data_IF_436129611845
#
_entry.id   IF_436129611845
#
_cell.length_a   1.000
_cell.length_b   1.000
_cell.length_c   1.000
_cell.angle_alpha   90.00
_cell.angle_beta   90.00
_cell.angle_gamma   90.00
#
_symmetry.space_group_name_H-M   'P 1'
#
loop_
_entity.id
_entity.type
_entity.pdbx_description
1 polymer ?
#
# COMPACT_ATOMS: atom_id res chain seq x y z
N UNK A 1 30.16 6.09 -5.33
CA UNK A 1 29.06 4.99 -4.89
C UNK A 1 28.22 5.12 -5.65
N UNK A 2 27.64 4.31 -6.54
CA UNK A 2 26.41 4.77 -6.64
C UNK A 2 24.94 4.58 -6.00
N UNK A 3 23.68 5.46 -5.93
CA UNK A 3 23.05 5.49 -5.58
C UNK A 3 21.72 5.38 -6.50
N UNK A 4 20.47 4.70 -6.03
CA UNK A 4 19.11 4.84 -6.97
C UNK A 4 18.66 5.72 -5.86
N UNK A 5 17.47 6.18 -6.54
CA UNK A 5 16.46 6.81 -5.70
C UNK A 5 14.99 6.26 -6.49
N UNK A 6 14.53 5.72 -5.51
CA UNK A 6 13.41 4.54 -5.87
C UNK A 6 12.14 4.99 -5.38
N UNK A 7 10.87 5.41 -5.92
CA UNK A 7 9.87 6.06 -5.44
C UNK A 7 8.55 4.65 -5.99
N UNK A 8 8.50 4.32 -4.61
CA UNK A 8 7.61 3.54 -4.85
C UNK A 8 5.84 4.02 -5.08
N UNK A 9 5.15 3.68 -5.80
CA UNK A 9 3.64 4.20 -5.84
C UNK A 9 2.80 2.31 -5.17
N UNK A 10 1.93 3.28 -4.24
CA UNK A 10 1.16 1.86 -3.46
C UNK A 10 -0.13 1.80 -4.35
N UNK A 11 0.15 1.49 -5.54
CA UNK A 11 -0.97 1.52 -6.68
C UNK A 11 -2.00 0.20 -6.78
N UNK A 12 -1.19 -0.47 -5.40
CA UNK A 12 -2.24 -1.83 -5.07
C UNK A 12 -2.93 -1.69 -3.74
N UNK A 13 -2.95 -0.57 -3.42
CA UNK A 13 -3.83 -0.38 -2.08
C UNK A 13 -4.77 -0.30 -2.82
N UNK A 14 -6.31 -0.65 -1.94
CA UNK A 14 -7.63 -0.42 -2.57
C UNK A 14 -7.70 0.89 -2.51
N UNK A 15 -9.36 1.44 -3.15
CA UNK A 15 -9.85 2.47 -2.87
C UNK A 15 -10.73 2.48 -1.62
N UNK A 16 -10.78 3.31 -0.25
CA UNK A 16 -10.84 3.09 1.01
C UNK A 16 -12.74 3.73 1.35
N UNK A 17 -12.56 4.56 0.40
CA UNK A 17 -14.00 5.41 0.12
C UNK A 17 -14.10 6.41 -0.94
N UNK A 18 -15.37 7.11 -1.09
CA UNK A 18 -15.54 8.01 -2.10
C UNK A 18 -14.74 9.26 -1.29
N UNK A 19 -14.00 10.29 -2.01
CA UNK A 19 -13.46 11.58 -1.31
C UNK A 19 -14.48 12.54 -2.10
N UNK A 20 -14.54 13.32 -1.73
CA UNK A 20 -15.42 14.73 -2.32
C UNK A 20 -15.41 15.10 -3.42
N UNK A 21 -13.69 15.17 -4.39
CA UNK A 21 -13.88 15.28 -5.48
C UNK A 21 -13.92 14.13 -6.26
N UNK A 22 -14.69 13.02 -6.14
CA UNK A 22 -15.20 11.94 -6.48
C UNK A 22 -16.70 11.92 -6.43
N UNK A 23 -17.19 11.64 -7.73
CA UNK A 23 -18.63 11.30 -8.12
C UNK A 23 -18.89 10.32 -7.18
N UNK A 24 -20.57 9.95 -6.62
CA UNK A 24 -21.24 8.77 -5.95
C UNK A 24 -20.91 7.95 -6.76
N UNK A 25 -20.64 7.68 -8.28
CA UNK A 25 -20.40 6.56 -8.82
C UNK A 25 -19.27 5.68 -8.86
N UNK A 26 -17.86 6.28 -8.06
CA UNK A 26 -17.33 5.67 -7.23
C UNK A 26 -17.26 4.46 -5.99
N UNK A 27 -18.19 4.56 -5.66
CA UNK A 27 -19.21 3.97 -4.23
C UNK A 27 -18.90 1.92 -5.00
N UNK A 28 -18.83 2.08 -6.26
CA UNK A 28 -18.97 0.81 -6.90
C UNK A 28 -17.13 0.29 -6.53
N UNK A 29 -16.27 0.89 -6.57
CA UNK A 29 -14.87 0.82 -6.37
C UNK A 29 -14.33 1.00 -5.51
N UNK A 30 -15.58 0.73 -4.02
CA UNK A 30 -14.49 0.78 -2.72
C UNK A 30 -13.80 -0.84 -2.70
N UNK A 31 -12.74 -1.14 -2.29
CA UNK A 31 -12.29 -2.17 -1.92
C UNK A 31 -11.13 -2.30 -3.23
N UNK A 32 -11.47 -2.05 -4.49
CA UNK A 32 -10.69 -2.48 -5.77
C UNK A 32 -9.27 -1.80 -5.91
N UNK A 33 -8.14 -2.34 -6.16
CA UNK A 33 -6.91 -1.57 -6.23
C UNK A 33 -6.67 -0.59 -7.21
N UNK A 34 -6.20 0.37 -6.72
CA UNK A 34 -6.21 1.59 -7.10
C UNK A 34 -5.51 1.25 -8.86
N UNK A 35 -4.50 0.79 -8.94
CA UNK A 35 -4.53 0.21 -10.36
C UNK A 35 -5.24 -0.11 -11.50
N UNK A 36 -6.20 -0.35 -10.87
CA UNK A 36 -7.48 -1.33 -11.92
C UNK A 36 -8.67 -0.57 -11.78
N UNK A 37 -8.93 0.96 -11.53
CA UNK A 37 -10.28 1.18 -11.20
C UNK A 37 -9.92 2.92 -12.18
N UNK A 38 -10.94 3.06 -12.97
CA UNK A 38 -10.84 4.01 -13.72
C UNK A 38 -10.41 5.67 -13.22
N UNK A 39 -9.66 6.59 -14.01
CA UNK A 39 -9.52 7.49 -13.77
C UNK A 39 -10.33 8.59 -13.33
N UNK A 40 -10.63 9.27 -12.67
CA UNK A 40 -12.01 10.90 -12.76
C UNK A 40 -11.61 11.62 -13.67
N UNK A 41 -13.07 11.74 -14.53
CA UNK A 41 -13.29 12.85 -15.15
C UNK A 41 -12.70 13.96 -14.82
N UNK A 42 -13.32 15.64 -15.69
CA UNK A 42 -13.16 16.26 -14.76
C UNK A 42 -14.49 16.89 -13.76
N UNK A 43 -15.44 16.53 -14.13
CA UNK A 43 -16.39 15.71 -13.02
C UNK A 43 -16.75 15.46 -12.11
N UNK A 44 -15.33 14.67 -12.29
CA UNK A 44 -15.51 13.36 -10.73
C UNK A 44 -15.87 12.28 -10.92
N UNK A 45 -16.42 11.93 -12.20
CA UNK A 45 -16.56 11.08 -12.90
C UNK A 45 -15.89 9.53 -13.06
N UNK A 46 -15.90 8.47 -13.23
CA UNK A 46 -15.05 7.65 -14.13
C UNK A 46 -14.86 7.74 -15.36
N UNK A 47 -13.79 8.09 -15.71
CA UNK A 47 -13.78 7.91 -17.13
C UNK A 47 -12.39 7.10 -17.85
N UNK A 48 -13.31 5.80 -18.32
CA UNK A 48 -12.29 4.49 -18.92
C UNK A 48 -11.36 5.08 -19.51
N UNK A 49 -11.91 6.07 -20.70
CA UNK A 49 -10.35 6.89 -21.64
C UNK A 49 -9.52 7.83 -20.98
N UNK A 50 -9.70 7.78 -19.55
CA UNK A 50 -8.81 8.69 -19.09
C UNK A 50 -7.50 7.78 -17.88
N UNK A 51 -7.25 7.06 -18.83
CA UNK A 51 -6.61 6.00 -17.66
C UNK A 51 -7.30 5.76 -16.91
N UNK A 52 -6.04 5.30 -15.49
CA UNK A 52 -6.58 4.31 -14.29
C UNK A 52 -6.22 5.59 -13.12
N UNK A 53 -6.89 5.24 -11.80
CA UNK A 53 -6.52 6.58 -10.82
C UNK A 53 -5.48 6.73 -10.64
N UNK A 54 -4.76 5.83 -10.05
CA UNK A 54 -3.33 5.59 -9.57
C UNK A 54 -2.37 7.33 -10.74
N UNK A 55 -2.33 6.57 -11.86
CA UNK A 55 -1.44 6.97 -13.03
C UNK A 55 -1.76 8.54 -12.87
N UNK A 56 -3.23 8.97 -12.97
CA UNK A 56 -3.92 10.11 -12.90
C UNK A 56 -3.13 11.44 -11.76
N UNK A 57 -3.60 11.15 -10.70
CA UNK A 57 -2.86 11.54 -9.47
C UNK A 57 -1.43 11.44 -9.53
N UNK A 58 -0.60 10.55 -9.68
CA UNK A 58 0.84 10.46 -10.33
C UNK A 58 1.14 11.65 -10.71
N UNK A 59 0.62 11.55 -12.36
CA UNK A 59 1.32 12.61 -12.99
C UNK A 59 1.49 14.03 -12.80
N UNK A 60 0.48 14.35 -12.40
CA UNK A 60 1.15 15.86 -11.55
C UNK A 60 2.09 15.84 -10.47
N UNK A 61 2.28 14.95 -9.61
CA UNK A 61 3.70 14.87 -8.45
C UNK A 61 4.84 14.42 -9.34
N UNK A 62 5.06 13.55 -10.47
CA UNK A 62 5.92 13.70 -10.83
C UNK A 62 6.41 14.82 -11.71
N UNK A 63 5.95 15.25 -12.49
CA UNK A 63 5.77 16.68 -12.89
C UNK A 63 6.60 17.78 -11.91
N UNK A 64 5.78 17.85 -10.57
CA UNK A 64 6.43 19.03 -10.30
C UNK A 64 7.56 18.62 -9.51
N UNK A 65 7.97 17.47 -9.41
CA UNK A 65 9.48 16.73 -8.79
C UNK A 65 10.83 17.48 -9.83
N UNK A 66 10.40 17.17 -11.09
CA UNK A 66 11.06 17.61 -12.56
C UNK A 66 11.27 18.75 -12.33
N UNK A 67 10.62 19.88 -11.98
CA UNK A 67 10.36 20.91 -11.96
C UNK A 67 11.76 21.60 -10.62
N UNK A 68 12.07 20.79 -9.79
CA UNK A 68 13.03 20.84 -8.78
C UNK A 68 14.16 20.33 -9.42
N UNK A 69 14.42 19.29 -10.78
CA UNK A 69 15.36 18.27 -10.66
C UNK A 69 15.45 16.98 -10.15
N UNK A 70 14.40 16.90 -9.64
CA UNK A 70 14.20 15.57 -8.93
C UNK A 70 13.48 14.19 -10.08
N UNK A 71 14.41 13.38 -10.19
CA UNK A 71 13.73 12.05 -10.91
C UNK A 71 14.18 10.99 -10.93
N UNK A 72 12.94 10.62 -10.06
CA UNK A 72 13.30 8.79 -9.34
C UNK A 72 12.67 8.28 -10.49
N UNK A 73 13.52 6.43 -9.87
CA UNK A 73 12.63 5.75 -10.16
C UNK A 73 11.27 4.80 -9.93
N UNK A 74 11.00 5.52 -11.25
CA UNK A 74 9.32 4.96 -10.14
C UNK A 74 8.28 3.87 -10.41
N UNK A 75 8.28 3.25 -9.20
CA UNK A 75 8.13 1.28 -9.06
C UNK A 75 6.06 1.77 -9.08
N UNK A 76 5.52 1.03 -9.53
CA UNK A 76 4.21 0.72 -9.48
C UNK A 76 4.08 -0.16 -8.65
N UNK A 77 3.23 -0.24 -7.36
CA UNK A 77 3.49 -1.92 -6.75
C UNK A 77 2.65 -2.85 -7.21
N UNK A 78 1.54 -2.69 -7.99
CA UNK A 78 0.99 -3.61 -8.35
C UNK A 78 1.33 -4.37 -9.45
N UNK A 79 2.52 -3.81 -10.55
CA UNK A 79 3.23 -4.33 -11.45
C UNK A 79 4.60 -5.46 -10.30
N UNK A 80 4.93 -4.68 -9.70
CA UNK A 80 5.69 -5.83 -8.62
C UNK A 80 5.05 -7.55 -7.98
N UNK A 81 3.35 -7.25 -7.95
CA UNK A 81 2.74 -8.23 -7.59
C UNK A 81 2.55 -9.31 -8.90
N UNK A 82 2.49 -8.39 -10.35
CA UNK A 82 2.07 -8.98 -11.51
C UNK A 82 3.09 -9.79 -11.96
N UNK A 83 4.43 -9.72 -11.52
CA UNK A 83 5.40 -10.45 -12.13
C UNK A 83 5.68 -11.38 -11.17
N UNK A 84 5.12 -11.46 -10.00
CA UNK A 84 5.54 -12.75 -8.98
C UNK A 84 6.51 -12.19 -8.06
N UNK A 85 7.24 -11.10 -7.99
CA UNK A 85 8.14 -10.86 -7.11
C UNK A 85 7.91 -11.12 -5.14
N UNK A 86 6.74 -10.57 -4.97
CA UNK A 86 6.26 -10.88 -3.58
C UNK A 86 5.82 -12.11 -3.14
N UNK A 87 6.34 -13.37 -4.23
CA UNK A 87 5.25 -14.34 -4.34
C UNK A 87 6.15 -14.78 -2.85
N UNK A 88 7.72 -15.25 -2.78
CA UNK A 88 8.42 -15.95 -1.49
C UNK A 88 7.95 -15.11 -0.21
N UNK A 89 8.32 -13.88 -0.60
CA UNK A 89 7.23 -13.05 0.46
C UNK A 89 6.10 -13.06 1.31
N UNK A 90 5.05 -13.34 0.48
CA UNK A 90 4.05 -13.72 0.67
C UNK A 90 3.76 -15.23 1.34
N UNK A 91 4.39 -16.36 0.60
CA UNK A 91 4.07 -17.29 1.05
C UNK A 91 4.99 -17.41 2.74
N UNK A 92 6.25 -16.90 2.87
CA UNK A 92 7.14 -16.56 4.22
C UNK A 92 6.09 -15.86 5.12
N UNK A 93 5.46 -14.76 4.81
CA UNK A 93 4.31 -14.58 5.60
C UNK A 93 3.27 -15.21 5.88
N UNK A 94 2.73 -15.83 5.11
CA UNK A 94 1.86 -16.99 5.46
C UNK A 94 2.41 -18.12 6.42
N UNK A 95 3.65 -18.15 6.13
CA UNK A 95 4.01 -19.09 7.01
C UNK A 95 4.43 -18.86 8.57
N UNK A 96 5.03 -17.70 8.77
CA UNK A 96 4.79 -17.02 9.60
C UNK A 96 3.86 -16.15 10.70
N UNK A 97 2.68 -16.58 10.09
CA UNK A 97 1.36 -15.44 10.53
C UNK A 97 1.30 -15.33 11.85
N UNK A 98 1.68 -16.70 12.67
CA UNK A 98 1.59 -16.49 14.29
C UNK A 98 2.39 -15.32 14.57
N UNK A 99 3.96 -15.55 14.38
CA UNK A 99 5.11 -14.70 14.83
C UNK A 99 4.60 -13.37 14.33
N UNK A 100 3.96 -13.05 12.94
CA UNK A 100 4.22 -11.72 12.56
C UNK A 100 3.16 -11.00 13.22
N UNK A 101 2.03 -11.83 13.70
CA UNK A 101 0.62 -11.56 14.75
C UNK A 101 1.46 -10.94 15.88
N UNK A 102 2.18 -11.51 16.35
CA UNK A 102 2.63 -11.47 17.52
C UNK A 102 3.53 -10.23 18.00
N UNK A 103 3.74 -10.14 16.96
CA UNK A 103 5.12 -8.89 16.95
C UNK A 103 4.54 -7.44 16.38
N UNK A 104 3.14 -7.68 15.98
CA UNK A 104 2.28 -6.67 15.48
C UNK A 104 1.93 -6.08 17.12
N UNK A 105 1.23 -6.89 17.24
CA UNK A 105 0.11 -6.67 19.28
C UNK A 105 1.46 -6.00 20.05
N UNK A 106 2.74 -7.17 20.13
CA UNK A 106 4.01 -6.44 21.32
C UNK A 106 4.10 -5.44 21.11
N UNK A 107 4.50 -4.91 19.43
CA UNK A 107 5.24 -3.60 19.44
C UNK A 107 4.20 -2.49 19.12
N UNK A 108 3.33 -2.19 18.38
CA UNK A 108 2.03 -1.83 18.47
C UNK A 108 1.26 -1.56 19.27
N UNK A 109 1.08 -2.17 20.45
CA UNK A 109 -0.02 -2.56 21.52
C UNK A 109 -1.28 -2.83 20.62
N UNK A 110 -1.30 -2.46 19.32
CA UNK A 110 -2.75 -3.23 18.68
C UNK A 110 -3.46 -4.29 19.08
N UNK A 111 -4.51 -4.94 19.02
CA UNK A 111 -5.26 -5.90 18.88
C UNK A 111 -5.18 -6.25 17.55
N UNK A 112 -4.65 -7.53 16.88
CA UNK A 112 -4.86 -7.82 15.67
C UNK A 112 -6.05 -9.21 15.73
N UNK A 113 -7.02 -8.88 15.03
CA UNK A 113 -8.26 -10.02 14.76
C UNK A 113 -7.86 -11.79 14.86
N UNK A 114 -8.70 -12.47 16.02
CA UNK A 114 -8.53 -13.75 15.48
C UNK A 114 -8.35 -14.35 14.37
N UNK A 115 -9.22 -13.94 13.33
CA UNK A 115 -9.29 -14.48 12.25
C UNK A 115 -8.28 -14.10 10.92
N UNK A 116 -7.58 -13.18 11.80
CA UNK A 116 -6.37 -12.57 10.42
C UNK A 116 -5.41 -13.43 10.15
N UNK A 117 -5.09 -12.66 8.53
CA UNK A 117 -4.40 -13.43 7.61
C UNK A 117 -3.35 -12.85 6.98
N UNK A 118 -2.17 -13.14 6.56
CA UNK A 118 -1.55 -11.57 6.48
C UNK A 118 -1.46 -12.17 4.67
N UNK A 119 -2.42 -12.01 4.01
CA UNK A 119 -2.72 -12.46 2.75
C UNK A 119 -4.28 -11.67 2.34
N UNK A 120 -4.28 -10.62 1.87
CA UNK A 120 -6.14 -10.05 1.40
C UNK A 120 -6.15 -10.31 0.04
N UNK A 121 -6.88 -12.03 -0.28
CA UNK A 121 -7.40 -11.86 -1.73
C UNK A 121 -7.96 -10.91 -2.19
N UNK A 122 -8.25 -11.42 -3.46
CA UNK A 122 -9.62 -10.10 -4.31
C UNK A 122 -10.50 -11.10 -4.36
N UNK A 123 -11.68 -10.74 -4.73
CA UNK A 123 -13.21 -11.34 -4.44
C UNK A 123 -13.65 -11.92 -5.91
N UNK A 124 -14.56 -12.19 -5.75
CA UNK A 124 -15.34 -12.55 -7.02
C UNK A 124 -15.47 -11.31 -8.26
N UNK A 125 -15.31 -9.89 -7.64
CA UNK A 125 -15.43 -8.67 -8.04
C UNK A 125 -14.13 -7.94 -8.76
N UNK A 126 -13.20 -8.41 -7.83
CA UNK A 126 -12.02 -7.93 -7.86
C UNK A 126 -11.74 -6.69 -6.68
N UNK A 127 -12.59 -6.74 -5.57
CA UNK A 127 -12.11 -6.03 -4.02
C UNK A 127 -11.10 -7.16 -3.41
N UNK A 128 -10.65 -6.54 -2.39
CA UNK A 128 -10.06 -6.82 -1.51
C UNK A 128 -11.00 -7.31 -0.13
N UNK A 129 -11.90 -5.93 -0.18
CA UNK A 129 -13.09 -5.95 0.97
C UNK A 129 -14.25 -7.50 1.34
N UNK A 130 -14.41 -7.70 2.59
CA UNK A 130 -15.63 -8.61 2.67
C UNK A 130 -14.89 -9.74 2.28
N UNK A 131 -13.93 -10.55 2.18
CA UNK A 131 -13.39 -11.83 1.75
C UNK A 131 -12.30 -12.63 3.16
N UNK A 132 -13.03 -13.84 3.61
CA UNK A 132 -12.67 -14.03 4.21
C UNK A 132 -11.48 -15.48 3.75
N UNK A 133 -10.65 -15.85 4.76
CA UNK A 133 -9.45 -17.05 3.77
C UNK A 133 -9.99 -18.25 4.49
N UNK A 134 -10.61 -19.22 4.08
CA UNK A 134 -10.70 -20.49 4.45
C UNK A 134 -9.42 -21.52 4.32
N UNK A 135 -8.45 -21.40 3.99
CA UNK A 135 -7.48 -22.49 3.81
C UNK A 135 -6.66 -21.72 2.96
N UNK A 136 -5.15 -22.53 2.89
CA UNK A 136 -3.58 -22.12 2.28
C UNK A 136 -3.27 -23.88 1.81
N UNK A 137 -2.91 -23.66 0.19
CA UNK A 137 -2.35 -24.79 -0.43
C UNK A 137 -1.19 -24.40 -1.30
N UNK A 138 -0.32 -24.60 -1.60
CA UNK A 138 0.76 -23.41 -1.76
C UNK A 138 0.60 -23.62 -3.40
N UNK A 139 0.55 -23.07 -4.13
CA UNK A 139 0.68 -21.59 -4.25
C UNK A 139 -0.89 -20.80 -4.16
N UNK A 140 -2.12 -21.54 -3.92
CA UNK A 140 -3.02 -21.02 -3.82
C UNK A 140 -3.70 -20.49 -2.09
N UNK A 141 -4.53 -19.51 -1.80
CA UNK A 141 -5.16 -19.20 -0.78
C UNK A 141 -6.54 -19.43 -1.26
N UNK A 142 -7.00 -20.22 -0.51
CA UNK A 142 -8.97 -20.28 -0.64
C UNK A 142 -9.49 -19.21 0.11
N UNK A 143 -10.83 -19.12 -0.41
CA UNK A 143 -11.67 -18.15 0.27
C UNK A 143 -12.85 -17.79 -0.24
N UNK A 144 -13.55 -17.34 0.87
CA UNK A 144 -15.51 -16.82 0.24
C UNK A 144 -15.38 -15.63 0.36
N UNK A 145 -15.99 -14.93 -0.14
CA UNK A 145 -16.64 -13.33 -0.47
C UNK A 145 -18.07 -13.38 0.19
N UNK A 146 -18.07 -12.07 0.41
CA UNK A 146 -19.39 -11.39 1.03
C UNK A 146 -20.78 -11.76 -0.31
N UNK A 147 -20.39 -12.48 -0.93
CA UNK A 147 -21.18 -12.64 -2.14
C UNK A 147 -21.85 -14.08 -1.81
N UNK A 148 -21.16 -14.90 -0.89
CA UNK A 148 -21.11 -16.09 -0.91
C UNK A 148 -20.81 -16.73 -2.01
N UNK A 149 -19.60 -16.61 -3.04
CA UNK A 149 -18.49 -17.19 -4.06
C UNK A 149 -17.71 -17.86 -2.92
N UNK A 150 -17.13 -19.03 -3.33
CA UNK A 150 -15.45 -19.88 -3.14
C UNK A 150 -15.14 -19.38 -4.17
N UNK A 151 -13.57 -19.39 -3.61
CA UNK A 151 -12.30 -18.90 -4.94
C UNK A 151 -10.89 -19.59 -4.45
N UNK A 152 -10.28 -19.20 -5.04
CA UNK A 152 -8.95 -19.32 -5.01
C UNK A 152 -7.93 -18.20 -5.44
N UNK A 153 -7.24 -17.68 -5.20
CA UNK A 153 -6.38 -16.41 -5.20
C UNK A 153 -4.83 -17.47 -5.44
N UNK A 154 -4.17 -17.22 -6.68
CA UNK A 154 -3.05 -17.39 -6.68
C UNK A 154 -1.67 -16.49 -6.32
N UNK A 155 -0.74 -16.86 -5.40
CA UNK A 155 -0.04 -15.70 -4.69
C UNK A 155 1.01 -15.41 -5.11
N UNK A 156 1.28 -15.85 -6.38
CA UNK A 156 2.73 -15.49 -7.22
C UNK A 156 1.99 -14.58 -8.38
N UNK A 157 0.71 -14.29 -8.51
CA UNK A 157 0.42 -13.17 -9.04
C UNK A 157 -0.31 -12.32 -8.37
N UNK A 158 -0.59 -10.76 -9.07
CA UNK A 158 -1.60 -10.15 -8.35
C UNK A 158 -3.58 -10.44 -7.86
N UNK A 159 -3.60 -11.52 -7.75
CA UNK A 159 -4.47 -12.36 -7.28
C UNK A 159 -4.80 -11.83 -5.46
N UNK A 160 -4.01 -10.54 -5.17
CA UNK A 160 -4.41 -10.08 -3.72
C UNK A 160 -3.22 -9.61 -3.06
N UNK A 161 -3.39 -9.20 -1.85
CA UNK A 161 -2.44 -8.19 -1.72
C UNK A 161 -2.22 -8.22 0.00
N UNK A 162 -0.19 -8.01 0.36
CA UNK A 162 -0.20 -8.62 1.75
C UNK A 162 -0.67 -7.37 3.00
N UNK A 163 -1.39 -7.47 3.75
CA UNK A 163 -1.53 -6.62 4.88
C UNK A 163 -0.23 -5.39 5.12
N UNK A 164 -0.87 -3.81 4.63
CA UNK A 164 0.37 -3.14 4.71
C UNK A 164 1.74 -2.72 5.14
N UNK A 165 1.36 -2.89 6.93
CA UNK A 165 2.69 -3.57 7.72
C UNK A 165 3.62 -4.45 7.08
N UNK A 166 2.77 -5.54 6.04
CA UNK A 166 3.84 -6.72 5.63
C UNK A 166 4.14 -6.48 4.41
N UNK A 167 3.24 -5.49 4.26
CA UNK A 167 3.60 -5.13 2.54
C UNK A 167 4.72 -4.02 2.44
N UNK A 168 4.85 -3.44 3.18
CA UNK A 168 5.79 -2.05 3.65
C UNK A 168 6.95 -3.06 3.81
N UNK A 169 7.33 -3.70 4.93
CA UNK A 169 8.70 -5.03 5.20
C UNK A 169 9.17 -5.77 4.20
N UNK A 170 7.82 -6.26 3.65
CA UNK A 170 8.13 -7.09 2.31
C UNK A 170 9.02 -6.28 1.36
N UNK A 171 8.31 -5.03 0.66
CA UNK A 171 9.14 -3.93 -0.52
C UNK A 171 10.39 -3.50 -0.13
N UNK A 172 10.89 -3.42 1.27
CA UNK A 172 11.89 -3.10 1.88
C UNK A 172 13.11 -3.83 1.15
N UNK A 173 12.69 -5.47 1.58
CA UNK A 173 13.89 -6.49 0.39
C UNK A 173 13.41 -7.12 -0.48
N UNK A 174 12.49 -6.55 -1.61
CA UNK A 174 12.22 -7.19 -3.18
C UNK A 174 13.01 -5.64 -3.44
N UNK A 175 13.28 -4.25 -3.08
CA UNK A 175 13.90 -3.28 -3.83
C UNK A 175 15.40 -3.22 -3.19
N UNK A 176 15.72 -3.75 -2.35
CA UNK A 176 16.90 -3.81 -1.72
C UNK A 176 17.12 -2.12 -1.26
N UNK A 177 15.66 -2.24 0.06
CA UNK A 177 15.94 -0.63 0.10
C UNK A 177 16.91 -0.40 1.36
N UNK A 178 17.72 0.49 1.51
CA UNK A 178 18.82 0.58 2.42
C UNK A 178 18.65 1.84 3.24
N UNK A 179 17.87 2.89 2.73
CA UNK A 179 17.63 3.59 3.60
C UNK A 179 16.05 4.50 3.48
N UNK A 180 15.14 4.64 3.98
CA UNK A 180 13.42 4.94 3.72
C UNK A 180 13.18 5.95 4.87
N UNK A 181 13.29 7.40 4.59
CA UNK A 181 12.79 8.33 5.76
C UNK A 181 11.20 7.84 5.51
N UNK A 182 10.62 8.06 6.79
CA UNK A 182 9.03 8.40 6.80
C UNK A 182 8.40 9.48 7.79
N UNK A 183 7.42 9.96 7.57
CA UNK A 183 6.90 11.04 8.21
C UNK A 183 6.75 10.30 10.31
N UNK A 184 6.79 11.62 10.50
CA UNK A 184 7.24 10.74 12.21
C UNK A 184 5.88 10.14 12.67
N UNK A 185 4.50 10.13 12.32
CA UNK A 185 3.85 8.91 12.51
C UNK A 185 4.02 7.24 12.66
N UNK A 186 4.52 7.63 11.25
CA UNK A 186 5.17 5.96 10.89
C UNK A 186 6.81 5.70 12.38
N UNK A 187 7.23 6.66 12.47
CA UNK A 187 8.72 6.57 13.13
C UNK A 187 8.47 7.25 14.52
N UNK A 188 7.23 7.11 15.50
CA UNK A 188 6.95 7.12 16.74
C UNK A 188 7.41 5.60 17.56
N UNK A 189 7.37 5.54 18.88
CA UNK A 189 7.53 4.22 19.34
C UNK A 189 6.15 3.29 19.19
N UNK A 190 6.10 2.25 18.90
CA UNK A 190 5.33 1.31 17.84
C UNK A 190 4.63 1.84 17.44
N UNK A 191 5.38 2.49 16.35
CA UNK A 191 4.99 2.98 14.91
C UNK A 191 5.18 1.85 13.88
N UNK A 192 4.66 2.05 12.36
CA UNK A 192 5.27 1.04 12.10
C UNK A 192 6.43 0.82 11.34
N UNK A 193 6.83 1.56 11.42
CA UNK A 193 9.26 1.30 11.34
C UNK A 193 9.40 0.25 12.27
N UNK A 194 8.48 0.44 13.50
CA UNK A 194 9.21 -0.56 14.69
C UNK A 194 8.51 -1.73 14.33
N UNK A 195 7.53 -2.05 13.70
CA UNK A 195 6.86 -3.45 13.81
C UNK A 195 7.25 -4.05 11.82
N UNK A 196 7.93 -3.26 11.30
CA UNK A 196 8.39 -3.20 10.28
C UNK A 196 9.64 -4.08 9.67
N UNK A 197 10.53 -3.45 10.85
CA UNK A 197 12.07 -3.76 11.24
C UNK A 197 12.37 -5.19 11.52
N UNK A 198 11.28 -5.56 12.53
CA UNK A 198 11.72 -7.49 12.58
C UNK A 198 10.70 -7.80 11.39
N UNK A 199 9.51 -7.74 11.11
CA UNK A 199 8.99 -8.68 9.82
C UNK A 199 10.09 -8.30 8.74
N UNK A 200 10.75 -7.63 8.25
CA UNK A 200 11.18 -7.60 7.11
C UNK A 200 12.52 -8.88 7.60
N UNK A 201 13.22 -8.55 8.89
CA UNK A 201 14.20 -10.08 8.83
C UNK A 201 13.26 -11.20 9.07
N UNK A 202 12.34 -11.37 9.52
CA UNK A 202 11.82 -12.52 9.36
C UNK A 202 10.66 -12.84 7.93
N UNK A 203 11.28 -11.69 6.86
CA UNK A 203 10.76 -12.43 5.97
C UNK A 203 12.14 -12.27 5.00
N UNK A 204 13.30 -12.61 5.59
CA UNK A 204 14.37 -13.16 4.88
C UNK A 204 15.73 -12.05 4.36
N UNK A 205 14.96 -10.43 4.55
CA UNK A 205 15.66 -9.19 4.13
C UNK A 205 16.50 -8.25 5.21
N UNK A 206 17.45 -7.78 5.00
CA UNK A 206 17.91 -6.80 5.73
C UNK A 206 16.85 -5.63 5.94
N UNK A 207 16.39 -5.12 6.79
CA UNK A 207 15.57 -3.56 7.29
C UNK A 207 16.52 -2.25 6.80
N UNK A 208 16.12 -1.26 6.22
CA UNK A 208 16.92 -0.49 5.64
C UNK A 208 17.17 0.37 7.21
N UNK A 209 18.05 1.41 7.20
CA UNK A 209 18.32 2.49 8.08
C UNK A 209 16.91 3.66 8.53
N UNK A 210 16.28 3.28 9.68
CA UNK A 210 15.21 4.52 10.27
C UNK A 210 15.69 5.65 10.11
N UNK A 211 15.04 6.53 9.40
CA UNK A 211 15.30 7.98 9.25
C UNK A 211 13.96 8.88 9.33
N UNK A 212 13.62 9.21 10.40
CA UNK A 212 12.36 10.01 10.78
C UNK A 212 12.05 11.66 10.17
N UNK A 213 11.28 11.94 9.62
CA UNK A 213 10.90 13.25 9.43
C UNK A 213 9.99 14.13 10.40
N UNK A 214 10.35 15.67 10.51
CA UNK A 214 8.85 16.17 11.20
C UNK A 214 7.87 16.70 10.02
N UNK A 215 6.66 17.53 11.03
CA UNK A 215 5.62 17.66 10.08
C UNK A 215 6.38 18.79 9.30
N UNK A 216 5.78 18.70 8.48
CA UNK A 216 5.63 20.32 7.39
C UNK A 216 4.57 21.09 8.00
N UNK A 217 4.75 22.14 8.20
CA UNK A 217 3.54 23.28 8.61
C UNK A 217 3.61 24.68 8.22
N UNK A 218 2.76 24.91 7.62
CA UNK A 218 2.22 26.48 7.28
C UNK A 218 2.10 27.15 8.02
N UNK A 219 2.32 28.21 8.40
CA UNK A 219 3.46 29.38 8.96
C UNK A 219 1.61 30.53 9.33
N UNK A 220 1.13 30.24 10.67
CA UNK A 220 -0.29 30.41 10.86
C UNK A 220 -1.55 29.47 10.88
N UNK A 221 -1.43 28.15 9.92
CA UNK A 221 -2.16 27.34 10.25
C UNK A 221 -2.27 26.04 10.78
N UNK A 222 -0.54 25.90 11.03
CA UNK A 222 -0.29 24.45 12.08
C UNK A 222 0.13 23.05 10.53
N UNK A 223 -0.10 22.36 11.00
CA UNK A 223 0.66 21.07 10.23
C UNK A 223 -0.27 20.75 9.15
N UNK A 224 0.06 20.46 8.06
CA UNK A 224 -0.58 19.93 6.77
C UNK A 224 -1.17 18.63 7.55
N UNK A 225 -2.49 18.72 7.16
CA UNK A 225 -3.46 17.45 7.31
C UNK A 225 -4.58 17.27 6.19
N UNK A 226 -5.01 16.02 5.94
CA UNK A 226 -6.19 16.39 5.09
C UNK A 226 -7.22 16.35 5.98
N UNK A 227 -7.72 15.80 7.27
CA UNK A 227 -8.46 15.59 8.10
C UNK A 227 -8.89 17.31 8.28
N UNK A 228 -8.02 17.86 8.06
CA UNK A 228 -8.32 19.50 8.97
C UNK A 228 -8.28 20.31 7.52
N UNK A 229 -8.40 19.95 6.26
CA UNK A 229 -8.61 20.59 4.96
C UNK A 229 -6.77 21.51 4.45
N UNK A 230 -6.13 20.81 5.83
CA UNK A 230 -4.93 22.14 5.79
C UNK A 230 -4.06 21.22 4.16
N UNK A 231 -4.40 21.85 3.23
CA UNK A 231 -3.72 20.55 2.42
C UNK A 231 -2.97 22.04 0.86
N UNK A 232 -1.39 21.78 0.77
CA UNK A 232 -0.66 22.33 -0.34
C UNK A 232 -0.29 21.63 -1.31
N UNK A 233 -0.64 21.62 -2.70
CA UNK A 233 -0.62 20.56 -3.60
C UNK A 233 1.06 20.85 -3.92
N UNK A 234 1.98 19.87 -4.57
CA UNK A 234 3.45 19.90 -4.87
C UNK A 234 3.19 21.37 -6.19
N UNK A 235 2.70 20.79 -7.20
CA UNK A 235 2.69 22.62 -7.71
C UNK A 235 2.16 23.72 -7.27
N UNK A 236 1.58 24.05 -6.64
CA UNK A 236 0.92 25.22 -5.34
C UNK A 236 2.16 25.53 -4.48
N UNK A 237 3.36 25.00 -4.45
CA UNK A 237 4.33 25.00 -3.19
C UNK A 237 5.24 25.54 -4.58
N UNK A 238 5.36 25.03 -6.17
CA UNK A 238 6.73 25.84 -6.72
C UNK A 238 6.83 27.24 -7.05
#
# INVERSE_FOLDING_TARGET
MDSRYIFIVDSMDPLRRVYDFLSPAYEQYIGHPLAYIPAPGADGEPNPDGGYYADHFLAPFLAALREIGVEPEVVMNHQTYESGAFADKIHSAIEKKDEIRRVIEAVSGREVPEGWFPYNPLDSKGSIDGVSVTGYEYPHVHWVDSHGVEGSADIRIAQGKLPWRVDWAAKWGIHGITCEPAGKDHGAAGGSYDTGIPICEMLGSPPPHKLVYEWIQLKGMGPMSSSTGVTVGPMDAL
#
